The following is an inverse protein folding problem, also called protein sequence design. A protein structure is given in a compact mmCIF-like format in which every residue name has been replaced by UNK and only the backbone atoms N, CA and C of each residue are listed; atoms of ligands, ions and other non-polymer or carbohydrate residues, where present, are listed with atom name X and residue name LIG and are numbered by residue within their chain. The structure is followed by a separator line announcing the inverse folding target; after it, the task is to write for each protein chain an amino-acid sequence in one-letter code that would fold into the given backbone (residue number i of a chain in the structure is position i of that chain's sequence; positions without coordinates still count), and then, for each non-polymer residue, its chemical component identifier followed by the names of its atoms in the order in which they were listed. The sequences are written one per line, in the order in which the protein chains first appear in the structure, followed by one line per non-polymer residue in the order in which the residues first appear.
data_IF_435835705455
#
_entry.id   IF_435835705455
#
_cell.length_a   1.000
_cell.length_b   1.000
_cell.length_c   1.000
_cell.angle_alpha   90.00
_cell.angle_beta   90.00
_cell.angle_gamma   90.00
#
_symmetry.space_group_name_H-M   'P 1'
#
loop_
_entity.id
_entity.type
_entity.pdbx_description
1 polymer ?
#
# COMPACT_ATOMS: atom_id res chain seq x y z
N UNK A 1 50.75 -46.76 14.93
CA UNK A 1 51.47 -45.64 14.45
C UNK A 1 50.76 -45.46 13.13
N UNK A 2 51.25 -46.94 12.77
CA UNK A 2 50.52 -47.36 10.80
C UNK A 2 49.11 -47.16 10.65
N UNK A 3 47.97 -47.56 11.49
CA UNK A 3 46.53 -46.90 11.12
C UNK A 3 46.40 -45.65 11.23
N UNK A 4 47.56 -44.86 11.97
CA UNK A 4 47.26 -43.13 11.37
C UNK A 4 47.42 -42.92 10.34
N UNK A 5 48.75 -43.10 9.68
CA UNK A 5 49.25 -42.74 7.99
C UNK A 5 48.26 -43.09 7.45
N UNK A 6 47.61 -44.32 7.69
CA UNK A 6 46.70 -45.09 6.49
C UNK A 6 45.57 -44.40 6.45
N UNK A 7 44.64 -43.56 7.63
CA UNK A 7 43.78 -42.87 7.49
C UNK A 7 43.96 -41.82 6.80
N UNK A 8 45.26 -40.84 7.28
CA UNK A 8 45.73 -39.78 6.90
C UNK A 8 46.06 -39.87 4.93
N UNK A 9 46.71 -40.71 5.09
CA UNK A 9 46.22 -40.88 3.46
C UNK A 9 45.66 -40.70 2.36
N UNK A 10 44.61 -41.80 3.00
CA UNK A 10 43.40 -41.90 2.57
C UNK A 10 42.93 -40.44 2.34
N UNK A 11 42.34 -39.89 3.55
CA UNK A 11 42.24 -38.40 3.29
C UNK A 11 42.89 -37.28 1.99
N UNK A 12 44.10 -37.58 2.12
CA UNK A 12 44.78 -36.59 1.60
C UNK A 12 44.55 -37.00 -0.28
N UNK A 13 44.49 -38.88 -0.35
CA UNK A 13 44.10 -38.81 -2.04
C UNK A 13 42.55 -38.40 -2.39
N UNK A 14 41.56 -38.30 -1.38
CA UNK A 14 40.56 -38.04 -1.17
C UNK A 14 40.24 -36.34 -1.91
N UNK A 15 40.93 -35.36 -1.35
CA UNK A 15 41.03 -34.00 -1.22
C UNK A 15 41.69 -33.79 -2.53
N UNK A 16 42.42 -34.21 -3.15
CA UNK A 16 43.63 -34.52 -4.34
C UNK A 16 42.64 -35.00 -5.28
N UNK A 17 42.13 -35.64 -5.01
CA UNK A 17 41.14 -36.31 -6.01
C UNK A 17 39.65 -35.54 -6.69
N UNK A 18 39.18 -34.95 -5.57
CA UNK A 18 38.55 -34.09 -5.63
C UNK A 18 38.23 -32.50 -6.16
N UNK A 19 39.39 -31.81 -5.69
CA UNK A 19 40.27 -30.83 -6.16
C UNK A 19 40.25 -30.87 -8.08
N UNK A 20 40.89 -31.58 -8.13
CA UNK A 20 41.31 -31.96 -9.61
C UNK A 20 40.17 -32.15 -10.38
N UNK A 21 38.85 -32.72 -9.78
CA UNK A 21 37.84 -32.32 -10.97
C UNK A 21 36.82 -31.03 -10.72
N UNK A 22 36.96 -30.27 -9.55
CA UNK A 22 36.59 -29.11 -9.27
C UNK A 22 37.33 -28.24 -10.49
N UNK A 23 38.56 -28.53 -11.27
CA UNK A 23 39.36 -27.48 -11.96
C UNK A 23 39.14 -28.02 -13.63
N UNK A 24 38.22 -29.22 -13.87
CA UNK A 24 38.03 -29.43 -14.90
C UNK A 24 36.31 -28.97 -15.29
N UNK A 25 35.72 -28.04 -14.81
CA UNK A 25 34.29 -28.35 -14.85
C UNK A 25 34.03 -26.70 -15.00
N UNK A 26 35.07 -25.71 -15.51
CA UNK A 26 34.13 -24.06 -16.03
C UNK A 26 35.54 -24.34 -16.59
N UNK A 27 35.22 -23.95 -18.38
CA UNK A 27 35.80 -22.81 -19.39
C UNK A 27 34.21 -23.53 -20.78
N UNK A 28 32.95 -22.52 -19.77
CA UNK A 28 31.54 -22.38 -20.43
C UNK A 28 32.22 -20.80 -21.93
N UNK A 29 32.38 -21.07 -22.78
CA UNK A 29 32.67 -19.98 -23.58
C UNK A 29 31.30 -19.32 -24.06
N UNK A 30 30.61 -18.07 -23.02
CA UNK A 30 29.41 -17.71 -23.38
C UNK A 30 29.68 -16.59 -24.61
N UNK A 31 28.71 -17.21 -26.01
CA UNK A 31 28.81 -16.71 -26.84
C UNK A 31 27.15 -16.41 -27.25
N UNK A 32 27.27 -14.50 -26.77
CA UNK A 32 25.91 -13.94 -27.10
C UNK A 32 25.92 -13.78 -28.53
N UNK A 33 24.69 -14.46 -29.26
CA UNK A 33 24.15 -14.14 -29.88
C UNK A 33 22.52 -13.38 -29.92
N UNK A 34 22.93 -12.40 -30.26
CA UNK A 34 21.10 -11.43 -29.98
C UNK A 34 20.34 -12.29 -31.25
N UNK A 35 18.79 -12.26 -30.78
CA UNK A 35 17.30 -13.06 -31.18
C UNK A 35 17.07 -11.68 -32.79
N UNK A 36 17.09 -12.32 -33.71
CA UNK A 36 16.97 -11.22 -34.86
C UNK A 36 15.42 -10.70 -34.14
N UNK A 37 15.52 -9.42 -34.34
CA UNK A 37 14.30 -8.55 -34.20
C UNK A 37 13.13 -9.12 -35.00
N UNK A 38 11.94 -9.10 -34.07
CA UNK A 38 9.98 -9.92 -34.02
C UNK A 38 9.81 -8.53 -34.73
N UNK A 39 9.82 -8.26 -36.28
CA UNK A 39 8.38 -7.28 -36.52
C UNK A 39 7.42 -7.31 -36.09
N UNK A 40 6.99 -7.37 -35.01
CA UNK A 40 4.94 -6.99 -34.88
C UNK A 40 4.29 -5.80 -35.18
N UNK A 41 4.71 -5.01 -36.46
CA UNK A 41 4.06 -4.56 -37.15
C UNK A 41 3.79 -4.16 -38.53
N UNK A 42 3.27 -4.12 -39.56
CA UNK A 42 3.41 -3.63 -40.70
C UNK A 42 3.19 -2.24 -40.72
N UNK A 43 4.89 -1.52 -40.99
CA UNK A 43 4.53 -0.04 -41.12
C UNK A 43 3.74 0.56 -42.38
N UNK A 44 3.03 1.32 -41.75
CA UNK A 44 2.48 2.24 -42.23
C UNK A 44 3.76 3.47 -42.48
N UNK A 45 4.22 3.87 -43.38
CA UNK A 45 4.81 5.03 -42.91
C UNK A 45 3.83 6.60 -43.27
N UNK A 46 4.39 7.40 -42.74
CA UNK A 46 4.06 8.77 -42.79
C UNK A 46 3.16 9.48 -42.17
N UNK A 47 2.92 9.69 -40.86
CA UNK A 47 2.07 10.98 -40.37
C UNK A 47 3.53 11.76 -39.92
N UNK A 48 3.83 13.03 -40.30
CA UNK A 48 4.81 14.01 -39.57
C UNK A 48 3.68 14.80 -38.26
N UNK A 49 3.88 14.34 -37.52
CA UNK A 49 3.69 15.61 -36.58
C UNK A 49 3.19 17.23 -36.85
N UNK A 50 2.01 17.74 -37.72
CA UNK A 50 2.20 18.82 -36.92
C UNK A 50 2.25 19.60 -35.71
N UNK A 51 3.26 20.33 -36.07
CA UNK A 51 3.38 21.58 -35.15
C UNK A 51 2.01 22.42 -35.08
N UNK A 52 1.72 22.50 -34.00
CA UNK A 52 0.62 23.91 -33.51
C UNK A 52 1.71 24.82 -33.52
N UNK A 53 1.96 25.78 -34.02
CA UNK A 53 2.38 27.13 -33.76
C UNK A 53 1.32 27.82 -33.04
N UNK A 54 1.80 27.81 -31.53
CA UNK A 54 0.88 28.64 -30.85
C UNK A 54 1.62 29.98 -30.93
N UNK A 55 1.22 31.42 -31.58
CA UNK A 55 1.46 32.54 -31.68
C UNK A 55 2.11 32.84 -30.58
N UNK A 56 2.81 32.88 -29.35
CA UNK A 56 3.01 33.56 -28.64
C UNK A 56 3.05 35.17 -28.34
N UNK A 57 2.29 35.83 -28.50
CA UNK A 57 1.92 37.19 -28.73
C UNK A 57 2.62 37.96 -27.31
N UNK A 58 4.09 38.38 -27.98
CA UNK A 58 5.04 38.69 -26.68
C UNK A 58 4.19 40.10 -26.35
N UNK A 59 3.67 40.15 -25.06
CA UNK A 59 3.11 41.81 -24.81
C UNK A 59 4.51 42.61 -23.63
N UNK A 60 5.22 43.18 -24.81
CA UNK A 60 6.01 43.98 -24.02
C UNK A 60 5.41 45.24 -22.73
N UNK A 61 5.12 44.17 -21.38
CA UNK A 61 4.86 44.91 -20.06
C UNK A 61 6.15 45.62 -19.22
N UNK A 62 6.94 46.79 -20.56
CA UNK A 62 7.14 47.79 -19.59
C UNK A 62 6.66 48.38 -18.17
N UNK A 63 7.32 47.53 -17.21
CA UNK A 63 6.46 47.92 -15.81
C UNK A 63 8.23 47.58 -14.70
N UNK A 64 8.54 48.25 -14.31
CA UNK A 64 9.83 48.26 -13.22
C UNK A 64 9.41 47.55 -12.31
N UNK A 65 10.60 46.48 -11.58
CA UNK A 65 9.83 45.93 -10.40
C UNK A 65 10.37 46.89 -9.13
N UNK A 66 9.07 46.81 -8.30
CA UNK A 66 9.12 47.93 -6.79
C UNK A 66 10.16 47.23 -6.17
N UNK A 67 11.10 48.04 -5.56
CA UNK A 67 12.10 47.15 -4.59
C UNK A 67 11.40 47.33 -3.17
N UNK A 68 11.69 46.18 -2.63
CA UNK A 68 11.02 45.21 -1.55
C UNK A 68 12.37 46.28 -0.02
N UNK A 69 11.33 46.94 0.71
CA UNK A 69 11.66 47.65 1.52
C UNK A 69 11.62 46.62 2.45
N UNK A 70 12.87 46.70 3.29
CA UNK A 70 13.18 46.17 4.60
C UNK A 70 12.23 46.44 6.19
N UNK A 71 11.54 45.33 6.39
CA UNK A 71 10.62 44.91 7.33
C UNK A 71 11.83 44.70 8.76
N UNK A 72 12.07 45.69 9.17
CA UNK A 72 12.39 44.96 11.17
C UNK A 72 11.57 44.95 11.52
N UNK A 73 11.30 43.73 12.32
CA UNK A 73 10.82 42.99 13.15
C UNK A 73 11.25 43.62 14.45
N UNK A 74 10.00 44.23 15.01
CA UNK A 74 9.62 44.88 16.24
C UNK A 74 8.18 44.40 16.83
N UNK A 75 8.30 43.61 17.61
CA UNK A 75 7.72 43.64 18.98
C UNK A 75 6.25 44.30 18.96
N UNK A 76 5.32 43.40 19.18
CA UNK A 76 4.35 43.19 20.55
C UNK A 76 2.88 43.86 19.77
N UNK A 77 2.18 43.11 20.58
CA UNK A 77 0.53 44.05 21.28
C UNK A 77 -0.36 43.66 20.12
N UNK A 78 -1.12 42.81 20.38
CA UNK A 78 -2.92 42.35 20.33
C UNK A 78 -3.60 43.87 20.20
N UNK A 79 -4.53 43.21 19.95
CA UNK A 79 -6.20 44.49 19.67
C UNK A 79 -6.24 45.31 17.97
N UNK A 80 -7.93 45.05 18.24
CA UNK A 80 -8.50 46.25 16.94
C UNK A 80 -8.42 45.27 15.37
N UNK A 81 -9.22 44.54 15.06
CA UNK A 81 -10.98 45.29 15.15
C UNK A 81 -11.09 45.99 14.24
N UNK A 82 -11.97 45.97 13.74
CA UNK A 82 -12.49 47.00 12.46
C UNK A 82 -11.85 48.12 11.91
N UNK A 83 -11.48 47.84 10.10
CA UNK A 83 -11.31 49.33 9.42
C UNK A 83 -10.83 48.94 8.33
N UNK A 84 -10.83 48.16 7.36
CA UNK A 84 -10.53 47.72 5.57
C UNK A 84 -11.86 47.92 4.97
N UNK A 85 -12.92 48.84 5.59
CA UNK A 85 -14.40 48.99 4.10
C UNK A 85 -13.61 50.12 4.02
N UNK A 86 -12.79 50.98 3.19
CA UNK A 86 -12.59 52.32 2.91
C UNK A 86 -11.74 52.53 2.01
N UNK A 87 -10.97 51.36 0.93
CA UNK A 87 -10.20 51.78 -0.09
C UNK A 87 -10.91 50.95 -1.61
N UNK A 88 -11.93 51.64 -1.89
CA UNK A 88 -12.47 51.15 -3.63
C UNK A 88 -12.57 52.22 -4.10
N UNK A 89 -11.92 52.32 -5.55
CA UNK A 89 -11.12 53.28 -6.12
C UNK A 89 -12.77 53.72 -6.73
N UNK A 90 -12.57 55.18 -7.07
CA UNK A 90 -14.10 55.81 -7.80
C UNK A 90 -14.14 54.96 -9.18
N UNK A 91 -13.36 54.40 -9.30
CA UNK A 91 -13.58 53.89 -10.73
C UNK A 91 -15.00 52.93 -11.60
N UNK A 92 -14.67 52.10 -10.19
CA UNK A 92 -16.29 51.16 -10.40
C UNK A 92 -17.67 51.48 -9.77
N UNK A 93 -17.86 52.89 -10.13
CA UNK A 93 -19.15 53.65 -9.95
C UNK A 93 -19.64 53.63 -11.33
N UNK A 94 -19.30 53.21 -12.18
CA UNK A 94 -19.62 53.77 -14.03
C UNK A 94 -20.31 52.35 -14.54
N UNK A 95 -20.36 51.04 -14.15
CA UNK A 95 -20.83 50.33 -14.93
C UNK A 95 -21.87 49.18 -14.29
N UNK A 96 -23.13 50.61 -13.69
CA UNK A 96 -24.21 49.86 -13.11
C UNK A 96 -25.41 50.53 -13.35
N UNK A 97 -26.17 50.50 -14.95
CA UNK A 97 -27.10 50.89 -15.91
C UNK A 97 -28.15 50.83 -14.75
N UNK A 98 -28.97 52.11 -15.31
CA UNK A 98 -30.24 52.44 -14.60
C UNK A 98 -31.45 51.21 -14.17
N UNK A 99 -32.08 51.66 -13.12
CA UNK A 99 -33.44 50.99 -12.97
C UNK A 99 -34.71 51.38 -13.51
N UNK A 100 -35.40 50.36 -13.80
CA UNK A 100 -36.73 50.39 -14.56
C UNK A 100 -37.52 49.82 -13.09
N UNK A 101 -38.86 50.19 -12.50
CA UNK A 101 -39.53 49.90 -11.40
C UNK A 101 -40.26 49.28 -11.53
N UNK A 102 -40.41 48.18 -10.70
CA UNK A 102 -41.96 47.58 -10.23
C UNK A 102 -41.62 47.14 -8.64
N UNK A 103 -42.68 47.10 -7.75
CA UNK A 103 -42.98 46.93 -6.62
C UNK A 103 -42.53 45.68 -6.01
N UNK A 104 -42.21 45.85 -4.60
CA UNK A 104 -41.31 44.68 -3.61
C UNK A 104 -42.91 44.03 -2.89
N UNK A 105 -42.76 42.54 -3.58
CA UNK A 105 -43.20 41.76 -2.96
C UNK A 105 -43.35 40.24 -3.69
N UNK A 106 -42.45 39.41 -2.84
CA UNK A 106 -42.15 37.79 -3.57
C UNK A 106 -41.38 37.67 -4.40
N UNK A 107 -40.33 37.51 -3.93
CA UNK A 107 -39.02 36.79 -4.35
C UNK A 107 -38.31 36.11 -2.98
N UNK A 108 -38.52 34.86 -2.46
CA UNK A 108 -37.72 34.69 -1.41
C UNK A 108 -36.39 33.93 -2.28
N UNK A 109 -35.44 34.59 -2.04
CA UNK A 109 -34.23 34.17 -2.00
C UNK A 109 -33.57 33.41 -1.00
N UNK A 110 -33.26 32.37 -1.13
CA UNK A 110 -32.16 31.40 -0.11
C UNK A 110 -31.03 32.27 -0.08
N UNK A 111 -30.87 32.45 0.98
CA UNK A 111 -29.72 32.45 1.36
C UNK A 111 -28.18 32.18 0.89
N UNK A 112 -28.07 32.40 -0.18
CA UNK A 112 -26.57 31.99 -0.10
C UNK A 112 -25.47 31.79 0.59
N UNK A 113 -25.50 30.92 1.12
CA UNK A 113 -24.11 31.44 2.15
C UNK A 113 -22.83 31.31 1.33
N UNK A 114 -22.00 32.39 1.70
CA UNK A 114 -20.64 32.82 0.90
C UNK A 114 -20.04 32.21 1.53
N UNK A 115 -19.62 30.77 0.36
CA UNK A 115 -18.43 30.13 1.18
C UNK A 115 -16.78 31.29 1.02
N UNK A 116 -16.59 31.54 2.23
CA UNK A 116 -15.28 32.32 1.99
C UNK A 116 -14.26 31.39 1.77
N UNK A 117 -13.57 31.73 1.23
CA UNK A 117 -12.31 30.80 0.40
C UNK A 117 -10.89 31.64 0.37
N UNK A 118 -11.14 31.50 2.22
CA UNK A 118 -9.56 32.32 3.00
C UNK A 118 -8.70 30.37 3.21
N UNK A 119 -7.82 30.63 2.41
CA UNK A 119 -6.92 29.37 1.87
C UNK A 119 -7.03 28.34 2.88
N UNK A 120 -7.20 27.17 2.32
CA UNK A 120 -6.97 25.94 2.87
C UNK A 120 -7.00 24.98 1.82
N UNK A 121 -6.30 23.90 1.91
CA UNK A 121 -6.49 23.17 0.79
C UNK A 121 -7.57 21.83 1.66
N UNK A 122 -8.96 21.70 0.63
CA UNK A 122 -9.82 20.95 1.65
C UNK A 122 -9.70 19.47 2.60
N UNK A 123 -10.50 19.43 3.31
CA UNK A 123 -9.88 18.08 4.22
C UNK A 123 -10.60 16.76 3.61
N UNK A 124 -9.97 16.08 3.83
CA UNK A 124 -10.54 14.34 3.25
C UNK A 124 -12.13 14.38 2.73
N UNK A 125 -12.64 15.10 4.17
CA UNK A 125 -14.27 14.98 4.18
C UNK A 125 -14.96 15.44 3.31
N UNK A 126 -14.38 16.99 2.68
CA UNK A 126 -14.85 18.15 2.42
C UNK A 126 -14.69 17.24 0.81
N UNK A 127 -13.56 16.77 0.50
CA UNK A 127 -13.33 16.41 -1.02
C UNK A 127 -14.03 14.76 -1.30
N UNK A 128 -14.07 14.06 0.07
CA UNK A 128 -15.69 13.09 0.09
C UNK A 128 -17.00 13.07 -0.31
N UNK A 129 -17.51 14.54 0.55
CA UNK A 129 -18.23 15.49 -0.23
C UNK A 129 -18.74 15.67 -1.44
N UNK A 130 -17.75 16.30 -1.93
CA UNK A 130 -17.40 16.70 -2.93
C UNK A 130 -17.84 15.77 -4.07
N UNK A 131 -16.93 14.45 -4.09
CA UNK A 131 -17.55 13.48 -5.17
C UNK A 131 -18.49 13.13 -4.97
N UNK A 132 -19.32 13.05 -3.96
CA UNK A 132 -20.81 13.04 -3.98
C UNK A 132 -21.38 14.10 -4.24
N UNK A 133 -21.30 14.67 -4.36
CA UNK A 133 -22.11 16.29 -4.69
C UNK A 133 -21.77 16.86 -5.94
N UNK A 134 -20.35 17.16 -6.26
CA UNK A 134 -19.70 17.87 -7.64
C UNK A 134 -19.21 16.73 -8.60
N UNK A 135 -19.57 15.64 -8.57
CA UNK A 135 -19.01 14.63 -9.69
C UNK A 135 -17.98 14.87 -10.04
N UNK A 136 -17.18 14.80 -9.51
CA UNK A 136 -15.73 14.93 -9.02
C UNK A 136 -15.32 13.25 -9.76
N UNK A 137 -14.22 12.91 -10.40
CA UNK A 137 -14.06 11.41 -10.87
C UNK A 137 -12.86 11.14 -9.22
N UNK A 138 -12.84 10.16 -10.02
CA UNK A 138 -11.84 9.47 -8.70
C UNK A 138 -10.45 10.30 -8.93
N UNK A 139 -10.37 9.95 -10.34
CA UNK A 139 -8.98 10.52 -11.11
C UNK A 139 -8.25 12.10 -10.50
N UNK A 140 -9.48 12.64 -10.48
CA UNK A 140 -9.59 14.17 -10.00
C UNK A 140 -9.04 14.37 -8.22
N UNK A 141 -9.28 13.36 -7.13
CA UNK A 141 -8.41 13.45 -6.26
C UNK A 141 -7.13 12.38 -5.99
N UNK A 142 -6.35 11.75 -7.03
CA UNK A 142 -5.52 10.87 -6.90
C UNK A 142 -4.20 12.15 -6.84
N UNK A 143 -4.81 13.98 -6.69
CA UNK A 143 -3.37 14.53 -6.48
C UNK A 143 -1.93 14.39 -5.78
N UNK A 144 -2.13 13.26 -5.56
CA UNK A 144 -0.61 12.71 -4.99
C UNK A 144 -0.64 13.00 -3.24
N UNK A 145 -1.53 14.32 -2.29
CA UNK A 145 -2.30 14.10 -1.18
C UNK A 145 -2.07 12.81 -0.40
N UNK A 146 -3.07 11.82 -0.77
CA UNK A 146 -3.42 10.63 -0.34
C UNK A 146 -3.12 9.55 -0.61
N UNK A 147 -2.79 8.27 0.08
CA UNK A 147 -2.82 6.59 -0.53
C UNK A 147 -4.00 6.31 -0.72
N UNK A 148 -5.29 6.84 -0.28
CA UNK A 148 -6.24 5.54 -0.19
C UNK A 148 -7.42 6.47 0.26
N UNK A 149 -8.21 6.84 -0.54
CA UNK A 149 -9.71 7.28 -0.40
C UNK A 149 -10.70 6.03 -0.88
N UNK A 150 -11.63 5.63 0.01
CA UNK A 150 -12.25 4.23 -0.17
C UNK A 150 -14.14 5.18 0.32
N UNK A 151 -15.19 5.22 -0.42
CA UNK A 151 -16.46 5.39 -0.16
C UNK A 151 -16.91 3.98 -1.06
N UNK A 152 -17.37 3.64 0.41
CA UNK A 152 -18.54 2.52 0.50
C UNK A 152 -20.01 2.55 0.25
N UNK A 153 -20.43 2.30 -0.34
CA UNK A 153 -22.08 1.97 -0.25
C UNK A 153 -22.90 1.85 1.18
N UNK A 154 -23.57 2.13 1.67
CA UNK A 154 -24.22 2.25 2.55
C UNK A 154 -25.43 0.85 2.62
N UNK A 155 -25.61 0.17 1.52
CA UNK A 155 -26.50 -0.63 0.91
C UNK A 155 -26.09 -1.60 0.45
N UNK A 156 -24.79 -1.42 -0.16
CA UNK A 156 -23.92 -2.70 -1.24
C UNK A 156 -22.72 -2.38 -0.60
N UNK A 157 -22.13 -3.81 0.63
CA UNK A 157 -20.67 -3.60 0.73
C UNK A 157 -19.92 -4.00 -0.76
N UNK A 158 -20.59 -4.63 -1.59
CA UNK A 158 -19.76 -4.79 -2.97
C UNK A 158 -19.71 -3.65 -4.08
N UNK A 159 -20.65 -2.18 -3.72
CA UNK A 159 -20.10 -1.34 -4.09
C UNK A 159 -19.42 -0.10 -4.09
N UNK A 160 -18.17 -0.57 -3.94
CA UNK A 160 -16.95 0.15 -2.98
C UNK A 160 -16.25 0.71 -4.49
N UNK A 161 -16.15 2.27 -4.03
CA UNK A 161 -15.62 3.27 -5.33
C UNK A 161 -14.36 3.81 -4.60
N UNK A 162 -12.98 4.13 -5.40
CA UNK A 162 -12.21 4.91 -4.75
C UNK A 162 -10.80 4.79 -5.28
N UNK A 163 -9.65 4.91 -4.68
CA UNK A 163 -7.83 4.44 -4.60
C UNK A 163 -7.49 3.90 -3.70
N UNK A 164 -6.52 3.17 -3.96
CA UNK A 164 -5.38 1.92 -2.76
C UNK A 164 -4.20 2.39 -3.00
N UNK A 165 -3.44 2.80 -2.81
CA UNK A 165 -1.84 2.79 -3.40
C UNK A 165 -1.09 1.91 -2.07
N UNK A 166 -0.88 1.16 -2.66
CA UNK A 166 0.12 -0.05 -1.66
C UNK A 166 1.18 0.39 -1.36
N UNK A 167 1.87 0.67 -0.70
CA UNK A 167 3.36 0.82 -0.02
C UNK A 167 3.32 -0.84 0.53
N UNK A 168 4.90 -0.88 -0.39
CA UNK A 168 5.55 -2.14 0.16
C UNK A 168 7.01 -2.23 0.84
N UNK A 169 6.65 -2.56 2.21
CA UNK A 169 7.31 -2.94 2.86
C UNK A 169 8.73 -4.17 2.84
N UNK A 170 9.83 -4.09 3.48
CA UNK A 170 10.85 -4.87 3.53
C UNK A 170 11.50 -5.23 5.03
N UNK A 171 12.42 -6.06 5.09
CA UNK A 171 13.03 -5.94 6.22
C UNK A 171 14.37 -6.49 5.83
N UNK A 172 15.43 -6.26 6.40
CA UNK A 172 16.89 -6.76 6.91
C UNK A 172 16.81 -8.10 6.59
N UNK A 173 17.91 -8.86 5.71
CA UNK A 173 18.08 -9.86 5.48
C UNK A 173 16.48 -10.96 5.00
N UNK A 174 15.66 -10.07 4.19
CA UNK A 174 14.47 -10.69 3.64
C UNK A 174 15.13 -11.59 2.47
N UNK A 175 14.77 -12.74 2.38
CA UNK A 175 15.21 -13.86 1.27
C UNK A 175 14.14 -13.49 0.29
N UNK A 176 14.15 -13.11 -1.01
CA UNK A 176 13.23 -13.31 -2.19
C UNK A 176 12.91 -13.95 -2.79
N UNK A 177 13.20 -15.40 -2.74
CA UNK A 177 13.28 -16.87 -2.78
C UNK A 177 12.29 -17.48 -1.71
N UNK A 178 12.47 -17.09 -0.63
CA UNK A 178 11.99 -18.42 0.59
C UNK A 178 10.91 -17.17 1.53
N UNK A 179 11.25 -15.62 1.63
CA UNK A 179 10.67 -14.91 2.78
C UNK A 179 9.18 -14.74 1.88
N UNK A 180 9.19 -14.76 0.27
CA UNK A 180 8.48 -14.06 -0.06
C UNK A 180 7.56 -14.78 -1.15
N UNK A 181 6.32 -14.00 -1.76
CA UNK A 181 6.15 -14.65 -3.11
C UNK A 181 5.72 -13.04 -3.95
N UNK A 182 6.79 -13.62 -4.52
CA UNK A 182 7.37 -12.01 -5.57
C UNK A 182 5.53 -11.32 -6.43
N UNK A 183 5.06 -12.33 -6.86
CA UNK A 183 4.14 -11.84 -7.87
C UNK A 183 2.77 -11.98 -7.03
N UNK A 184 2.72 -12.02 -5.47
CA UNK A 184 1.63 -12.42 -4.36
C UNK A 184 1.00 -10.37 -4.49
N UNK A 185 1.52 -9.69 -4.53
CA UNK A 185 1.46 -8.21 -4.46
C UNK A 185 0.56 -7.74 -5.65
N UNK A 186 1.41 -8.01 -6.62
CA UNK A 186 0.94 -7.53 -8.38
C UNK A 186 -0.26 -8.30 -8.67
N UNK A 187 -0.63 -9.82 -8.37
CA UNK A 187 -1.74 -10.67 -8.36
C UNK A 187 -2.89 -10.31 -7.48
N UNK A 188 -2.50 -9.41 -6.36
CA UNK A 188 -3.44 -8.91 -5.38
C UNK A 188 -4.20 -7.37 -6.04
N UNK A 189 -3.52 -7.18 -6.88
CA UNK A 189 -3.33 -5.74 -7.07
C UNK A 189 -4.90 -5.85 -8.34
N UNK A 190 -3.95 -6.38 -9.22
CA UNK A 190 -4.84 -6.76 -10.59
C UNK A 190 -6.24 -7.35 -10.18
N UNK A 191 -6.55 -8.53 -9.34
CA UNK A 191 -7.83 -9.07 -8.71
C UNK A 191 -8.77 -7.82 -8.13
N UNK A 192 -8.07 -6.95 -7.10
CA UNK A 192 -8.88 -5.76 -6.85
C UNK A 192 -9.19 -5.23 -8.42
N UNK A 193 -8.85 -4.57 -8.89
CA UNK A 193 -8.82 -3.87 -9.89
C UNK A 193 -9.87 -5.07 -10.76
N UNK A 194 -9.68 -5.85 -11.17
CA UNK A 194 -10.29 -6.67 -11.74
C UNK A 194 -12.16 -7.05 -11.28
N UNK A 195 -11.85 -7.20 -10.08
CA UNK A 195 -13.36 -7.54 -9.13
C UNK A 195 -13.83 -6.47 -8.10
N UNK A 196 -13.77 -5.33 -8.87
CA UNK A 196 -14.27 -3.97 -7.32
C UNK A 196 -14.08 -3.16 -8.44
N UNK A 197 -14.86 -1.58 -7.78
CA UNK A 197 -14.70 -0.07 -8.43
C UNK A 197 -13.66 0.62 -7.68
N UNK A 198 -12.24 -0.33 -7.35
CA UNK A 198 -11.73 0.49 -6.75
C UNK A 198 -10.74 0.72 -7.84
N UNK A 199 -9.61 1.99 -7.61
CA UNK A 199 -8.44 1.68 -8.13
C UNK A 199 -6.93 1.15 -7.49
N UNK A 200 -6.58 -0.13 -7.77
CA UNK A 200 -5.62 0.23 -6.63
C UNK A 200 -4.32 -0.52 -7.17
N UNK A 201 -2.93 0.54 -6.88
CA UNK A 201 -1.65 0.56 -7.30
C UNK A 201 -0.57 0.00 -6.70
N UNK A 202 0.87 -0.35 -6.98
CA UNK A 202 2.02 -0.17 -5.94
C UNK A 202 2.33 1.35 -5.93
N UNK A 203 2.89 1.87 -4.99
CA UNK A 203 3.32 2.94 -5.08
C UNK A 203 5.19 2.73 -4.38
N UNK A 204 6.16 3.26 -5.41
CA UNK A 204 7.25 3.38 -5.04
C UNK A 204 7.97 2.35 -5.51
N UNK A 205 9.34 2.19 -4.72
CA UNK A 205 9.85 0.92 -4.00
C UNK A 205 9.82 0.23 -2.48
N UNK A 206 9.85 -0.29 -2.55
CA UNK A 206 10.13 -1.12 -0.75
C UNK A 206 10.68 -0.34 -0.19
N UNK A 207 10.25 0.00 0.98
CA UNK A 207 10.77 0.75 2.07
C UNK A 207 11.13 -0.32 3.11
N UNK A 208 11.82 0.49 3.69
CA UNK A 208 11.81 -0.24 5.50
C UNK A 208 11.05 0.27 6.33
N UNK A 209 11.00 0.12 7.43
CA UNK A 209 10.02 0.72 8.60
C UNK A 209 10.72 1.37 9.31
N UNK A 210 11.89 1.99 8.48
CA UNK A 210 12.69 3.39 9.20
C UNK A 210 12.30 4.63 8.45
N UNK A 211 11.67 3.68 7.17
CA UNK A 211 11.27 5.24 6.18
C UNK A 211 10.11 6.19 6.88
N UNK A 212 10.12 7.86 6.85
CA UNK A 212 8.97 8.31 7.51
C UNK A 212 7.47 8.03 6.38
N UNK A 213 7.57 7.52 5.27
CA UNK A 213 6.37 6.95 4.07
C UNK A 213 5.81 5.88 4.65
N UNK A 214 6.15 5.13 5.80
CA UNK A 214 5.23 4.32 6.50
C UNK A 214 4.08 4.88 6.83
N UNK A 215 4.30 5.85 7.78
CA UNK A 215 3.14 6.64 7.96
C UNK A 215 2.15 7.04 7.41
N UNK A 216 2.30 7.35 6.12
CA UNK A 216 0.99 7.27 5.26
C UNK A 216 0.61 6.50 4.55
N UNK A 217 1.23 5.25 4.62
CA UNK A 217 0.49 3.47 4.44
C UNK A 217 -0.61 3.35 5.25
N UNK A 218 -1.54 3.00 4.13
CA UNK A 218 -3.06 2.58 4.79
C UNK A 218 -2.93 0.84 5.65
N UNK A 219 -2.11 0.81 4.82
CA UNK A 219 -1.95 -1.12 4.19
C UNK A 219 -0.72 -1.48 4.26
N UNK A 220 -0.04 -1.78 5.27
CA UNK A 220 1.24 -2.92 5.20
C UNK A 220 1.47 -4.27 5.31
N UNK A 221 2.16 -5.29 4.66
CA UNK A 221 2.16 -6.58 4.02
C UNK A 221 3.49 -7.05 4.61
N UNK A 222 3.63 -7.97 5.34
CA UNK A 222 4.84 -8.39 5.82
C UNK A 222 4.48 -10.32 5.71
N UNK A 223 5.87 -10.78 5.02
CA UNK A 223 5.69 -12.51 5.21
C UNK A 223 7.60 -12.82 5.41
N UNK A 224 7.53 -14.00 6.02
CA UNK A 224 8.40 -14.94 5.92
C UNK A 224 8.62 -16.11 6.40
N UNK A 225 9.67 -17.17 6.08
CA UNK A 225 9.29 -18.75 6.58
C UNK A 225 10.07 -18.40 7.52
N UNK A 226 11.78 -18.16 7.26
CA UNK A 226 13.52 -19.31 7.93
C UNK A 226 13.69 -17.33 8.17
N UNK A 227 12.91 -16.33 8.10
CA UNK A 227 13.46 -15.12 7.95
C UNK A 227 14.30 -15.02 9.03
N UNK A 228 14.98 -13.85 9.14
CA UNK A 228 16.32 -13.25 10.14
C UNK A 228 15.78 -11.92 10.04
N UNK A 229 14.74 -11.33 11.42
CA UNK A 229 14.46 -10.34 11.18
C UNK A 229 15.05 -9.33 12.43
N UNK A 230 15.68 -8.85 11.71
CA UNK A 230 16.86 -8.02 12.69
C UNK A 230 16.57 -6.74 12.58
N UNK A 231 15.79 -5.64 13.11
CA UNK A 231 14.87 -4.74 13.64
C UNK A 231 15.42 -3.85 14.22
N UNK A 232 16.01 -2.85 13.85
CA UNK A 232 16.43 -1.62 14.40
C UNK A 232 15.77 -0.96 15.65
N UNK A 233 16.07 -0.40 16.39
CA UNK A 233 14.81 -0.06 17.65
C UNK A 233 13.92 1.14 16.98
N UNK A 234 14.74 1.89 15.98
CA UNK A 234 13.77 3.02 15.63
C UNK A 234 12.70 2.02 14.49
N UNK A 235 13.26 1.35 13.78
CA UNK A 235 11.97 0.32 13.09
C UNK A 235 10.68 -0.38 13.86
N UNK A 236 11.24 -0.58 15.36
CA UNK A 236 10.35 -1.53 15.76
C UNK A 236 9.33 -0.41 16.55
N UNK A 237 10.25 0.89 17.38
CA UNK A 237 9.33 1.66 17.73
C UNK A 237 8.47 2.48 16.51
N UNK A 238 8.96 3.12 15.12
CA UNK A 238 8.17 3.27 14.14
C UNK A 238 7.27 2.21 14.06
N UNK A 239 6.95 1.17 13.55
CA UNK A 239 5.90 0.30 13.73
C UNK A 239 4.76 0.02 15.17
N UNK A 240 5.33 0.64 16.10
CA UNK A 240 4.34 0.51 17.09
C UNK A 240 3.50 2.03 16.80
N UNK A 241 3.98 3.24 17.00
CA UNK A 241 3.72 4.25 16.54
C UNK A 241 2.82 4.48 15.24
N UNK A 242 3.20 4.20 14.30
CA UNK A 242 2.32 3.46 13.18
C UNK A 242 0.69 2.73 13.34
N UNK A 243 1.08 1.32 13.90
CA UNK A 243 -0.03 1.07 14.45
C UNK A 243 -1.14 1.62 15.19
N UNK A 244 -0.60 2.29 15.86
CA UNK A 244 -1.37 3.21 17.47
C UNK A 244 -2.04 4.21 16.38
N UNK A 245 -1.08 4.64 15.15
CA UNK A 245 -1.41 6.13 14.43
C UNK A 245 -2.74 5.73 13.51
N UNK A 246 -3.21 4.61 13.31
CA UNK A 246 -4.69 4.11 12.48
C UNK A 246 -4.10 3.35 11.20
N UNK A 247 -2.19 3.14 11.27
CA UNK A 247 -2.02 2.18 10.58
C UNK A 247 -2.50 0.13 10.42
N UNK A 248 -2.41 -0.16 8.97
CA UNK A 248 -2.73 -1.72 9.23
C UNK A 248 -2.06 -2.43 9.28
N UNK A 249 -1.89 -3.43 9.45
CA UNK A 249 0.13 -4.56 9.25
C UNK A 249 -1.18 -6.26 8.66
N UNK A 250 -0.87 -6.91 8.14
CA UNK A 250 -1.27 -8.32 7.73
C UNK A 250 0.27 -8.85 7.93
N UNK A 251 0.47 -9.97 8.94
CA UNK A 251 1.66 -10.53 8.31
C UNK A 251 1.01 -11.98 8.17
N UNK A 252 1.64 -12.89 7.08
CA UNK A 252 1.55 -14.51 6.89
C UNK A 252 3.03 -14.89 6.52
N UNK A 253 2.73 -15.53 8.13
CA UNK A 253 4.18 -16.75 8.09
C UNK A 253 3.85 -18.03 6.75
N UNK A 254 4.57 -17.71 6.09
CA UNK A 254 4.57 -18.76 4.35
C UNK A 254 5.40 -19.69 4.58
N UNK A 255 4.82 -20.55 3.89
CA UNK A 255 5.44 -21.93 3.69
C UNK A 255 5.71 -22.37 1.91
N UNK A 256 6.25 -21.11 1.12
CA UNK A 256 7.24 -21.91 -0.42
C UNK A 256 7.80 -23.25 -0.16
N UNK A 257 7.73 -23.71 -1.97
CA UNK A 257 7.98 -24.89 -2.12
C UNK A 257 9.77 -24.96 -1.90
N UNK A 258 9.97 -25.79 -1.28
CA UNK A 258 11.12 -25.85 -0.67
C UNK A 258 11.95 -26.70 -2.51
N UNK A 259 12.84 -26.42 -3.00
CA UNK A 259 13.69 -26.77 -3.99
C UNK A 259 14.41 -28.25 -3.38
N UNK A 260 14.43 -29.37 -3.94
CA UNK A 260 15.15 -30.02 -3.61
C UNK A 260 16.53 -29.86 -3.74
N UNK A 261 17.05 -30.04 -2.21
CA UNK A 261 18.67 -30.30 -2.45
C UNK A 261 19.19 -31.03 -3.27
N UNK A 262 19.81 -30.73 -4.37
CA UNK A 262 20.47 -31.42 -5.70
C UNK A 262 19.75 -31.54 -6.71
N UNK A 263 19.68 -30.55 -7.91
CA UNK A 263 19.11 -30.87 -8.96
C UNK A 263 18.10 -31.97 -9.15
N UNK A 264 16.65 -31.68 -9.27
CA UNK A 264 15.72 -31.76 -10.13
C UNK A 264 14.21 -31.28 -9.26
N UNK A 265 13.48 -29.97 -10.42
CA UNK A 265 12.26 -29.22 -10.43
C UNK A 265 11.53 -30.03 -10.16
N UNK A 266 11.62 -30.78 -8.82
CA UNK A 266 10.40 -31.90 -8.11
C UNK A 266 9.67 -30.65 -7.33
N UNK A 267 8.01 -30.68 -7.51
CA UNK A 267 7.66 -29.45 -6.80
C UNK A 267 7.02 -30.29 -5.92
N UNK A 268 7.49 -30.17 -4.07
CA UNK A 268 7.13 -30.86 -3.27
C UNK A 268 6.55 -29.69 -1.97
N UNK A 269 5.35 -29.83 -1.98
CA UNK A 269 4.77 -29.03 -0.89
C UNK A 269 5.88 -29.07 0.08
N UNK A 270 5.55 -27.75 0.93
CA UNK A 270 6.71 -27.55 2.01
C UNK A 270 5.39 -28.45 3.42
N UNK A 271 6.31 -29.19 3.75
CA UNK A 271 5.36 -30.00 5.12
C UNK A 271 4.58 -29.25 6.05
N UNK A 272 5.30 -27.93 6.14
CA UNK A 272 5.28 -27.39 6.97
C UNK A 272 4.36 -25.81 7.22
N UNK A 273 3.40 -26.23 6.38
CA UNK A 273 2.20 -25.13 6.03
C UNK A 273 0.97 -25.04 7.02
N UNK A 274 0.57 -24.11 7.71
CA UNK A 274 -0.44 -24.01 8.53
C UNK A 274 0.14 -24.48 10.05
N UNK A 275 1.68 -24.08 10.09
CA UNK A 275 2.37 -24.42 12.09
C UNK A 275 2.49 -22.88 12.41
N UNK A 276 2.50 -22.96 13.47
CA UNK A 276 2.76 -21.73 14.94
C UNK A 276 4.33 -22.57 14.69
N UNK A 277 5.01 -21.19 15.22
CA UNK A 277 6.49 -21.34 15.86
C UNK A 277 7.29 -21.47 14.73
N UNK A 278 7.23 -21.25 13.35
CA UNK A 278 8.33 -21.08 12.03
C UNK A 278 9.49 -19.67 12.92
N UNK A 279 10.37 -19.66 12.47
CA UNK A 279 11.43 -18.73 12.58
C UNK A 279 10.65 -17.19 12.46
N UNK A 280 9.71 -17.31 11.11
CA UNK A 280 9.15 -15.67 11.08
C UNK A 280 7.90 -15.77 12.30
N UNK A 281 7.23 -16.85 12.55
CA UNK A 281 6.37 -16.93 13.23
C UNK A 281 6.66 -16.13 15.21
N UNK A 282 7.80 -17.02 15.43
CA UNK A 282 8.42 -16.54 16.86
C UNK A 282 8.66 -15.31 17.15
N UNK A 283 9.56 -14.66 15.79
CA UNK A 283 10.23 -13.26 15.78
C UNK A 283 9.20 -12.12 15.24
N UNK A 284 8.04 -12.68 14.45
CA UNK A 284 7.39 -11.26 14.65
C UNK A 284 6.85 -11.40 15.71
N UNK A 285 6.05 -12.08 16.45
CA UNK A 285 5.95 -12.14 17.84
C UNK A 285 6.03 -11.39 18.61
N UNK A 286 7.56 -11.64 18.55
CA UNK A 286 8.48 -10.99 19.77
C UNK A 286 8.64 -9.50 19.26
N UNK A 287 9.00 -9.01 17.89
CA UNK A 287 8.93 -7.83 18.23
C UNK A 287 8.04 -7.12 18.02
N UNK A 288 6.47 -7.44 17.28
CA UNK A 288 5.27 -6.93 18.31
C UNK A 288 5.08 -6.40 19.24
N UNK A 289 5.29 -7.96 20.36
CA UNK A 289 5.14 -7.58 21.62
C UNK A 289 6.33 -6.22 22.45
N UNK A 290 7.64 -6.16 21.64
CA UNK A 290 8.35 -5.13 21.85
C UNK A 290 7.85 -3.66 21.28
N UNK A 291 7.21 -4.02 20.10
CA UNK A 291 6.78 -2.54 19.79
C UNK A 291 5.48 -1.48 20.45
N UNK A 292 4.50 -2.42 20.93
CA UNK A 292 3.42 -2.25 21.54
C UNK A 292 2.98 -2.72 23.12
N UNK A 293 4.04 -3.55 23.74
CA UNK A 293 4.03 -3.86 24.76
C UNK A 293 2.65 -4.00 25.45
N UNK A 294 1.98 -3.96 26.35
CA UNK A 294 1.17 -4.43 26.94
C UNK A 294 -0.24 -3.85 25.88
N UNK A 295 0.10 -3.63 25.06
CA UNK A 295 -0.98 -4.03 24.18
C UNK A 295 -1.13 -4.89 22.77
N UNK A 296 0.03 -5.61 22.98
CA UNK A 296 -0.07 -6.58 22.38
C UNK A 296 -0.52 -7.94 22.71
N UNK A 297 -1.59 -8.02 22.46
CA UNK A 297 -3.11 -9.10 23.36
C UNK A 297 -3.16 -9.45 21.74
N UNK A 298 -2.66 -10.80 21.39
CA UNK A 298 -3.12 -11.84 20.50
C UNK A 298 -4.83 -12.68 20.89
N UNK A 299 -5.54 -12.21 19.91
CA UNK A 299 -6.62 -12.77 20.51
C UNK A 299 -6.47 -13.61 19.01
N UNK A 300 -7.64 -15.20 18.90
CA UNK A 300 -8.47 -15.38 17.71
C UNK A 300 -9.61 -14.76 17.40
N UNK A 301 -9.42 -14.35 16.02
CA UNK A 301 -10.32 -13.39 15.25
C UNK A 301 -11.60 -14.86 15.25
N UNK A 302 -12.38 -14.06 15.31
CA UNK A 302 -14.18 -14.68 15.41
C UNK A 302 -14.17 -14.83 14.10
N UNK A 303 -14.97 -16.20 13.38
CA UNK A 303 -15.53 -16.21 12.07
C UNK A 303 -16.50 -15.25 11.81
N UNK A 304 -17.23 -14.69 13.04
CA UNK A 304 -18.32 -13.40 12.64
C UNK A 304 -17.56 -12.51 12.55
N UNK A 305 -16.31 -12.21 12.70
CA UNK A 305 -15.84 -10.82 12.48
C UNK A 305 -15.35 -10.14 11.47
N UNK A 306 -15.72 -8.47 11.36
CA UNK A 306 -15.92 -8.01 10.25
C UNK A 306 -15.25 -8.17 8.97
N UNK A 307 -14.29 -8.66 9.51
CA UNK A 307 -12.78 -9.11 8.54
C UNK A 307 -13.54 -10.03 7.66
N UNK A 308 -14.10 -10.55 8.32
CA UNK A 308 -14.29 -12.00 7.09
C UNK A 308 -15.29 -11.35 6.03
N UNK A 309 -16.55 -10.48 6.34
CA UNK A 309 -17.44 -10.51 5.62
C UNK A 309 -17.80 -9.00 5.21
N UNK A 310 -16.15 -8.28 5.23
CA UNK A 310 -15.87 -6.94 4.72
C UNK A 310 -16.62 -6.50 3.02
N UNK A 311 -15.82 -7.34 2.14
CA UNK A 311 -16.46 -7.16 0.63
C UNK A 311 -17.11 -8.72 0.53
N UNK A 312 -16.55 -9.65 0.25
CA UNK A 312 -16.85 -11.33 0.16
C UNK A 312 -16.74 -11.42 1.72
N UNK A 313 -17.78 -12.83 1.94
CA UNK A 313 -18.47 -13.66 2.89
C UNK A 313 -17.48 -15.07 3.14
N UNK A 314 -17.21 -14.88 4.13
CA UNK A 314 -16.46 -16.07 4.44
C UNK A 314 -16.81 -16.69 6.20
N UNK A 315 -17.96 -17.33 5.90
CA UNK A 315 -18.52 -17.67 7.56
C UNK A 315 -17.78 -19.10 7.90
N UNK A 316 -16.97 -19.52 6.94
CA UNK A 316 -16.23 -20.95 7.60
C UNK A 316 -15.11 -20.33 8.04
N UNK A 317 -15.05 -19.27 8.11
CA UNK A 317 -13.23 -18.44 8.38
C UNK A 317 -12.12 -17.89 7.87
N UNK A 318 -10.71 -18.10 7.64
CA UNK A 318 -10.07 -18.04 6.69
C UNK A 318 -10.02 -19.05 5.78
N UNK A 319 -9.48 -18.82 4.15
CA UNK A 319 -8.63 -19.73 3.67
C UNK A 319 -7.51 -20.37 4.00
N UNK A 320 -6.88 -21.62 3.86
CA UNK A 320 -6.12 -22.21 5.04
C UNK A 320 -4.68 -22.58 3.92
N UNK A 321 -5.04 -21.60 2.74
CA UNK A 321 -2.91 -21.26 2.28
C UNK A 321 -2.30 -22.76 1.60
N UNK A 322 -3.01 -23.63 0.87
CA UNK A 322 -2.93 -24.84 1.28
C UNK A 322 -2.41 -25.41 2.34
N UNK A 323 -2.37 -25.53 3.81
CA UNK A 323 -1.89 -25.69 4.86
C UNK A 323 -2.96 -27.07 5.52
N UNK A 324 -3.32 -27.97 4.80
CA UNK A 324 -3.83 -29.42 5.28
C UNK A 324 -3.72 -30.26 6.12
N UNK A 325 -2.49 -29.65 6.35
CA UNK A 325 -2.13 -30.64 7.71
C UNK A 325 -1.02 -29.98 8.64
N UNK A 326 -1.78 -28.62 8.89
CA UNK A 326 -0.90 -27.55 10.15
C UNK A 326 -2.02 -28.12 11.03
N UNK A 327 -1.84 -26.98 12.25
CA UNK A 327 -1.94 -27.31 13.59
C UNK A 327 -2.87 -25.79 13.59
N UNK A 328 -2.73 -24.89 12.85
CA UNK A 328 -3.74 -23.61 12.71
C UNK A 328 -4.65 -23.12 11.57
N UNK A 329 -6.13 -23.24 12.22
CA UNK A 329 -6.97 -23.29 11.37
C UNK A 329 -7.82 -21.46 11.90
N UNK A 330 -7.02 -21.39 12.16
CA UNK A 330 -8.17 -19.55 12.13
C UNK A 330 -6.66 -18.45 12.51
N UNK A 331 -7.28 -17.34 12.37
CA UNK A 331 -6.36 -16.08 12.26
C UNK A 331 -6.27 -15.44 13.76
N UNK A 332 -5.09 -15.05 13.97
CA UNK A 332 -4.78 -14.53 15.15
C UNK A 332 -5.06 -12.78 14.69
N UNK A 333 -5.20 -11.47 16.01
CA UNK A 333 -5.34 -10.58 15.61
C UNK A 333 -4.71 -9.63 16.83
N UNK A 334 -4.37 -8.50 17.11
CA UNK A 334 -4.43 -7.13 17.64
C UNK A 334 -5.07 -6.38 17.46
N UNK A 335 -5.94 -5.90 18.89
CA UNK A 335 -6.68 -4.85 18.62
C UNK A 335 -6.01 -3.39 19.13
N UNK A 336 -6.00 -2.40 19.02
CA UNK A 336 -5.47 -1.03 19.69
C UNK A 336 -6.58 -0.50 19.10
N UNK A 337 -6.70 0.59 20.76
CA UNK A 337 -7.84 1.53 20.70
C UNK A 337 -9.14 1.14 19.99
N UNK A 338 -9.89 -0.12 20.36
CA UNK A 338 -11.10 -0.83 19.94
C UNK A 338 -10.79 -1.57 18.06
N UNK A 339 -10.00 -0.94 17.47
CA UNK A 339 -9.85 -1.15 15.85
C UNK A 339 -8.55 -2.27 16.05
N UNK A 340 -8.95 -3.37 15.23
CA UNK A 340 -8.03 -4.50 14.30
C UNK A 340 -6.85 -3.85 13.49
N UNK A 341 -5.80 -3.83 14.34
CA UNK A 341 -4.51 -3.31 13.73
C UNK A 341 -3.71 -4.26 12.89
N UNK A 342 -3.56 -5.37 13.83
CA UNK A 342 -2.81 -6.26 12.76
C UNK A 342 -3.37 -7.68 13.25
N UNK A 343 -3.50 -7.87 11.27
CA UNK A 343 -3.82 -9.46 11.20
C UNK A 343 -2.71 -10.28 11.09
N UNK A 344 -2.30 -11.85 11.93
CA UNK A 344 -1.64 -12.34 12.04
C UNK A 344 -1.90 -13.84 11.38
N UNK A 345 -1.41 -14.47 10.32
CA UNK A 345 -1.50 -15.49 9.86
C UNK A 345 -0.18 -16.56 9.62
N UNK A 346 -0.50 -17.98 10.28
CA UNK A 346 0.21 -18.84 10.24
C UNK A 346 0.15 -19.66 9.02
N UNK A 347 -1.33 -19.41 8.06
CA UNK A 347 -2.22 -20.26 7.26
C UNK A 347 -1.53 -20.38 5.69
N UNK A 348 -0.70 -19.77 5.74
CA UNK A 348 0.26 -19.33 4.46
C UNK A 348 -0.94 -18.98 3.19
N UNK A 349 -1.38 -18.10 3.64
CA UNK A 349 -2.37 -17.09 2.48
C UNK A 349 -2.26 -16.69 1.05
N UNK A 350 -0.87 -16.08 1.72
CA UNK A 350 -0.28 -15.47 0.43
C UNK A 350 0.49 -16.32 -1.08
N UNK A 351 0.46 -17.89 -0.56
CA UNK A 351 0.44 -18.32 -1.56
C UNK A 351 -0.82 -18.42 -2.60
N UNK A 352 -2.14 -18.13 -2.30
CA UNK A 352 -3.05 -18.21 -3.56
C UNK A 352 -2.94 -16.88 -3.98
N UNK A 353 -2.15 -15.77 -3.72
CA UNK A 353 -1.65 -14.68 -4.34
C UNK A 353 -0.68 -14.76 -5.22
N UNK A 354 0.20 -15.54 -4.72
CA UNK A 354 1.72 -15.80 -5.64
C UNK A 354 1.63 -16.57 -7.04
N UNK A 355 2.61 -16.99 -7.26
CA UNK A 355 2.40 -17.23 -8.89
C UNK A 355 1.39 -18.78 -8.89
N UNK A 356 0.83 -18.41 -10.08
CA UNK A 356 0.04 -19.26 -10.06
C UNK A 356 0.79 -20.83 -10.48
N UNK A 357 0.16 -22.09 -9.77
CA UNK A 357 0.55 -23.44 -9.51
C UNK A 357 -0.46 -24.53 -9.27
N UNK A 358 -0.24 -25.45 -9.92
CA UNK A 358 -1.86 -26.14 -10.56
C UNK A 358 -2.43 -26.49 -9.28
N UNK A 359 -1.76 -26.65 -7.97
CA UNK A 359 -2.30 -26.93 -6.56
C UNK A 359 -2.67 -25.95 -5.88
N UNK A 360 -2.49 -24.64 -6.40
CA UNK A 360 -3.18 -23.51 -5.62
C UNK A 360 -4.45 -22.97 -5.95
N UNK A 361 -4.33 -23.42 -7.62
CA UNK A 361 -5.40 -23.39 -8.34
C UNK A 361 -6.87 -23.42 -7.91
N UNK A 362 -6.98 -24.64 -7.41
CA UNK A 362 -8.54 -24.97 -6.56
C UNK A 362 -8.88 -24.45 -5.43
N UNK A 363 -7.82 -23.38 -4.64
CA UNK A 363 -7.97 -22.29 -3.65
C UNK A 363 -7.91 -20.66 -3.99
N UNK A 364 -7.29 -20.86 -5.44
CA UNK A 364 -7.13 -19.41 -5.68
C UNK A 364 -7.50 -18.12 -5.74
N UNK A 365 -8.84 -18.31 -6.44
CA UNK A 365 -9.75 -17.13 -6.27
C UNK A 365 -10.50 -16.91 -4.42
N UNK A 366 -10.43 -17.96 -3.79
CA UNK A 366 -10.81 -17.80 -2.62
C UNK A 366 -9.84 -16.90 -1.52
N UNK A 367 -8.73 -17.21 -1.81
CA UNK A 367 -7.46 -16.62 -1.24
C UNK A 367 -7.68 -15.32 -1.97
N UNK A 368 -7.75 -15.14 -3.08
CA UNK A 368 -7.60 -13.36 -3.47
C UNK A 368 -8.93 -12.85 -2.94
N UNK A 369 -9.81 -13.32 -2.99
CA UNK A 369 -11.00 -12.79 -2.52
C UNK A 369 -10.68 -12.44 -1.25
N UNK A 370 -10.21 -13.47 -0.07
CA UNK A 370 -9.98 -13.18 0.87
C UNK A 370 -8.75 -11.94 1.21
N UNK A 371 -7.72 -11.51 0.25
CA UNK A 371 -7.09 -10.38 0.02
C UNK A 371 -7.75 -8.90 -0.10
N UNK A 372 -9.13 -8.96 -1.05
CA UNK A 372 -9.97 -7.86 -0.74
C UNK A 372 -10.59 -7.61 0.29
N UNK A 373 -10.63 -8.92 0.98
CA UNK A 373 -11.68 -8.73 2.34
C UNK A 373 -10.56 -7.56 3.39
N UNK A 374 -9.23 -7.93 3.62
CA UNK A 374 -8.21 -7.69 4.35
C UNK A 374 -8.12 -6.16 4.02
N UNK A 375 -7.77 -6.02 2.64
CA UNK A 375 -7.68 -4.45 2.00
C UNK A 375 -8.96 -3.73 2.16
N UNK A 376 -9.99 -4.07 1.83
CA UNK A 376 -11.75 -2.96 1.95
C UNK A 376 -11.46 -2.88 3.53
N UNK A 377 -11.44 -4.44 4.44
CA UNK A 377 -11.79 -3.76 5.89
C UNK A 377 -10.65 -3.06 6.37
N UNK A 378 -9.26 -2.59 6.40
CA UNK A 378 -8.09 -1.99 6.53
C UNK A 378 -8.48 -0.24 5.72
N UNK A 379 -8.92 -0.70 5.02
CA UNK A 379 -9.31 0.68 4.24
C UNK A 379 -10.92 1.37 4.79
N UNK A 380 -11.73 0.79 5.09
CA UNK A 380 -13.24 1.14 5.82
C UNK A 380 -13.29 1.00 7.43
N UNK A 381 -12.51 0.43 8.16
CA UNK A 381 -12.49 0.57 9.47
C UNK A 381 -12.21 1.81 10.08
N UNK A 382 -13.54 1.90 11.18
CA UNK A 382 -13.44 3.12 12.69
C UNK A 382 -11.23 3.09 12.95
N UNK A 383 -11.25 4.54 12.93
CA UNK A 383 -9.61 4.45 13.42
C UNK A 383 -9.16 4.14 12.15
N UNK A 384 -8.54 3.88 11.30
CA UNK A 384 -7.60 3.43 10.08
C UNK A 384 -7.10 4.58 9.32
N UNK A 385 -5.96 4.81 8.68
CA UNK A 385 -5.19 6.03 8.37
C UNK A 385 -6.21 6.26 6.97
N UNK A 386 -6.93 5.78 6.69
CA UNK A 386 -7.73 6.07 5.07
C UNK A 386 -9.12 6.08 5.45
N UNK A 387 -9.63 5.87 6.82
CA UNK A 387 -10.95 5.89 7.32
C UNK A 387 -11.51 7.53 7.25
N UNK A 388 -12.69 8.20 6.23
CA UNK A 388 -13.32 9.39 6.05
C UNK A 388 -13.92 9.49 6.94
N UNK A 389 -14.77 8.25 7.52
CA UNK A 389 -15.91 8.69 8.39
C UNK A 389 -15.28 9.33 9.59
N UNK A 390 -14.29 9.50 10.19
CA UNK A 390 -13.65 10.13 11.39
C UNK A 390 -13.91 11.51 11.59
N UNK A 391 -13.92 12.00 10.09
CA UNK A 391 -13.88 13.53 9.76
C UNK A 391 -15.14 13.80 9.74
N UNK A 392 -16.30 13.05 9.60
CA UNK A 392 -17.56 13.25 9.18
C UNK A 392 -18.54 13.47 10.32
N UNK A 393 -17.73 13.05 12.04
CA UNK A 393 -19.14 13.31 13.08
C UNK A 393 -17.85 14.36 13.56
N UNK A 394 -18.29 15.57 13.35
CA UNK A 394 -17.92 16.62 14.17
C UNK A 394 -19.29 17.72 14.15
#
# INVERSE_FOLDING_TARGET
MFISVLIHGAAFYISVRLARRAAEEEMYHIRFVAPPPILKKSFELAKRPELSEVQMEFVLAQAEAPQLANVVVATDVSVLGADIMGAISPTMREVMGAYSGAKPSELHLETAEVVDVTGGAPTLTQEAINLKTELLSVEDLDIGRYKAIVIPDPKDKRNIRGFFKMTLVTYKFQDPDVDTYPMAIPNLIRYINDHTKLRASIEGTKIELSDPRLFEAPFIYMTGYTAVMDLSETEIKNLGEYLRNGGFLFCDDIAPHIPPSGSEKEWKPNPQRGLRGTAFDSQMRAILKKALGAEAKFFRIPNDHPLFHSFYDFDDGPPLGGATGGNVDYLEGINIRGRLAVVFSDLNISWYWGDPCPEAQAGRERGLQFGVNLVVYALTQPGGIANISQYTMR
#
